data_IF_263014102680
#
_entry.id   IF_263014102680
#
_cell.length_a   1.000
_cell.length_b   1.000
_cell.length_c   1.000
_cell.angle_alpha   90.00
_cell.angle_beta   90.00
_cell.angle_gamma   90.00
#
_symmetry.space_group_name_H-M   'P 1'
#
loop_
_entity.id
_entity.type
_entity.pdbx_description
1 polymer ?
#
# COMPACT_ATOMS: atom_id res chain seq x y z
N UNK A 1 -0.78 -10.50 8.59
CA UNK A 1 -1.33 -11.14 6.79
C UNK A 1 -0.11 -10.57 6.24
N UNK A 2 0.29 -11.51 5.48
CA UNK A 2 1.40 -10.65 4.68
C UNK A 2 0.97 -9.98 3.31
N UNK A 3 1.11 -8.68 3.37
CA UNK A 3 0.62 -7.97 2.20
C UNK A 3 1.02 -6.70 2.02
N UNK A 4 1.44 -6.46 0.69
CA UNK A 4 2.27 -5.35 -0.21
C UNK A 4 1.51 -4.33 0.35
N UNK A 5 2.59 -2.81 0.20
CA UNK A 5 1.92 -1.47 0.78
C UNK A 5 1.00 -1.04 -0.36
N UNK A 6 0.77 -1.71 -1.41
CA UNK A 6 0.03 -1.18 -2.65
C UNK A 6 -1.61 -1.80 -2.24
N UNK A 7 -2.80 -0.66 -1.92
CA UNK A 7 -3.97 -1.59 -2.13
C UNK A 7 -4.66 -2.01 -3.18
N UNK A 8 -5.45 -2.91 -2.77
CA UNK A 8 -6.25 -4.04 -3.95
C UNK A 8 -6.96 -2.99 -5.02
N UNK A 9 -6.18 -2.96 -6.12
CA UNK A 9 -6.43 -2.11 -7.26
C UNK A 9 -5.31 -1.16 -7.76
N UNK A 10 -4.52 -1.21 -7.14
CA UNK A 10 -3.51 -0.40 -6.83
C UNK A 10 -3.85 1.60 -6.53
N UNK A 11 -2.91 1.98 -6.41
CA UNK A 11 -2.61 3.36 -6.37
C UNK A 11 -3.75 4.36 -7.61
N UNK A 12 -4.58 5.44 -6.98
CA UNK A 12 -5.43 5.81 -7.83
C UNK A 12 -4.96 6.52 -8.64
N UNK A 13 -4.41 6.02 -9.63
CA UNK A 13 -4.02 6.58 -10.78
C UNK A 13 -2.73 7.10 -10.94
N UNK A 14 -1.68 6.19 -9.89
CA UNK A 14 -0.48 6.17 -10.18
C UNK A 14 0.28 4.22 -10.52
N UNK A 15 -0.52 3.46 -9.98
CA UNK A 15 -0.50 2.24 -10.26
C UNK A 15 0.14 1.39 -9.09
N UNK A 16 1.07 0.33 -9.37
CA UNK A 16 1.68 -0.24 -8.36
C UNK A 16 3.11 0.44 -7.95
N UNK A 17 3.38 -0.08 -6.59
CA UNK A 17 4.93 0.34 -6.07
C UNK A 17 5.68 -1.00 -5.55
N UNK A 18 6.21 -1.16 -6.48
CA UNK A 18 7.02 -2.52 -6.29
C UNK A 18 8.34 -1.99 -5.98
N UNK A 19 9.25 -0.91 -5.84
CA UNK A 19 10.47 -0.22 -5.39
C UNK A 19 10.38 0.09 -3.65
N UNK A 20 11.42 0.29 -3.09
CA UNK A 20 11.47 1.13 -1.60
C UNK A 20 10.51 2.29 -2.09
N UNK A 21 10.16 2.56 -0.38
CA UNK A 21 9.14 3.40 -0.40
C UNK A 21 9.32 3.71 0.91
N UNK A 22 8.91 5.18 1.24
CA UNK A 22 8.92 5.58 1.97
C UNK A 22 7.43 6.01 2.73
N UNK A 23 7.02 6.01 3.55
CA UNK A 23 5.96 6.90 4.74
C UNK A 23 6.62 8.08 5.33
N UNK A 24 5.74 8.66 4.98
CA UNK A 24 5.46 9.87 5.69
C UNK A 24 3.98 10.22 6.07
N UNK A 25 3.96 11.29 7.34
CA UNK A 25 3.01 11.50 8.53
C UNK A 25 2.29 12.64 7.49
N UNK A 26 1.15 12.64 7.41
CA UNK A 26 0.51 13.75 6.69
C UNK A 26 0.57 13.72 5.34
N UNK A 27 0.18 14.75 4.41
CA UNK A 27 0.37 15.66 2.89
C UNK A 27 1.38 16.08 2.35
N UNK A 28 1.93 15.37 1.65
CA UNK A 28 2.77 16.15 0.54
C UNK A 28 2.07 17.19 -0.36
N UNK A 29 3.10 18.16 -0.60
CA UNK A 29 3.09 19.22 -2.39
C UNK A 29 2.85 18.38 -3.35
N UNK A 30 1.66 18.57 -3.83
CA UNK A 30 1.26 18.10 -5.26
C UNK A 30 0.67 17.19 -5.42
N UNK A 31 -0.10 17.01 -6.82
CA UNK A 31 -0.74 15.58 -7.07
C UNK A 31 0.85 14.45 -7.10
N UNK A 32 -0.01 12.72 -6.89
CA UNK A 32 0.54 11.57 -7.47
C UNK A 32 1.36 11.82 -8.75
N UNK A 33 2.55 10.91 -8.89
CA UNK A 33 3.60 10.91 -9.93
C UNK A 33 4.27 12.10 -9.97
N UNK A 34 4.87 13.30 -8.93
CA UNK A 34 5.48 13.82 -9.14
C UNK A 34 6.62 13.80 -8.54
N UNK A 35 7.71 13.77 -8.66
CA UNK A 35 8.96 14.30 -8.56
C UNK A 35 9.17 14.91 -7.03
N UNK A 36 9.48 13.98 -6.21
CA UNK A 36 9.93 14.95 -4.77
C UNK A 36 11.26 14.70 -4.12
N UNK A 37 12.25 16.13 -4.12
CA UNK A 37 13.23 15.97 -3.24
C UNK A 37 12.98 15.91 -1.92
N UNK A 38 13.87 15.52 -1.07
CA UNK A 38 13.55 15.08 0.09
C UNK A 38 15.19 15.41 0.50
N UNK A 39 15.14 16.48 1.48
CA UNK A 39 16.12 17.21 2.08
C UNK A 39 16.36 17.02 4.07
N UNK A 40 17.33 16.55 4.38
CA UNK A 40 17.30 16.52 6.03
C UNK A 40 17.01 17.54 6.70
N UNK A 41 16.34 17.48 7.79
CA UNK A 41 15.97 19.34 8.75
C UNK A 41 17.41 19.78 8.52
N UNK A 42 17.03 21.22 8.52
CA UNK A 42 18.24 22.20 9.14
C UNK A 42 18.33 22.43 10.50
N UNK A 43 17.21 22.36 11.07
CA UNK A 43 17.23 22.28 12.54
C UNK A 43 17.02 21.67 13.70
N UNK A 44 17.50 21.49 14.83
CA UNK A 44 17.95 20.20 15.41
C UNK A 44 16.48 19.83 16.61
N UNK A 45 16.18 18.48 15.91
CA UNK A 45 14.68 18.02 16.43
C UNK A 45 14.92 17.75 17.78
N UNK A 46 14.30 18.56 18.70
CA UNK A 46 14.56 18.25 20.13
C UNK A 46 12.74 18.15 20.36
N UNK A 47 12.07 18.32 20.17
CA UNK A 47 10.97 17.55 20.61
C UNK A 47 9.85 16.26 20.56
N UNK A 48 9.62 16.13 21.79
CA UNK A 48 9.01 14.34 22.24
C UNK A 48 8.57 14.06 20.78
N UNK A 49 7.80 14.72 20.16
CA UNK A 49 7.27 14.27 19.09
C UNK A 49 7.63 13.93 17.99
N UNK A 50 9.00 14.34 18.07
CA UNK A 50 9.86 14.39 16.65
C UNK A 50 10.79 13.17 16.55
N UNK A 51 10.95 12.66 18.16
CA UNK A 51 12.06 12.04 18.35
C UNK A 51 11.57 10.33 18.56
N UNK A 52 9.87 10.47 19.04
CA UNK A 52 9.34 9.34 19.08
C UNK A 52 9.38 8.25 18.17
N UNK A 53 9.84 7.28 18.75
CA UNK A 53 10.14 5.75 18.34
C UNK A 53 8.68 5.22 17.50
N UNK A 54 8.54 5.23 16.38
CA UNK A 54 7.11 4.89 15.67
C UNK A 54 7.16 3.38 14.94
N UNK A 55 6.38 2.51 15.70
CA UNK A 55 5.39 1.48 15.31
C UNK A 55 4.40 1.17 15.14
N UNK A 56 4.03 0.87 13.84
CA UNK A 56 2.80 0.60 12.89
C UNK A 56 1.82 -1.07 13.97
N UNK A 57 1.04 -0.51 13.94
CA UNK A 57 0.43 -1.62 14.44
C UNK A 57 -0.54 -2.14 12.83
N UNK A 58 -0.99 -1.32 12.18
CA UNK A 58 -1.95 -2.08 11.00
C UNK A 58 -1.54 -0.73 9.91
N UNK A 59 -1.35 -1.49 8.63
CA UNK A 59 -1.68 -0.43 7.24
C UNK A 59 -2.44 -0.69 6.77
N UNK A 60 -3.77 0.13 6.34
CA UNK A 60 -4.74 -0.11 5.39
C UNK A 60 -4.50 0.22 3.92
N UNK A 61 -4.39 -1.44 3.43
CA UNK A 61 -4.61 -1.31 2.56
C UNK A 61 -6.11 -1.88 1.41
N UNK A 62 -6.87 -1.24 2.09
CA UNK A 62 -8.34 -1.31 1.20
C UNK A 62 -8.17 -0.63 -0.10
N UNK A 63 -9.21 -1.12 -0.99
CA UNK A 63 -8.98 -0.32 -2.32
C UNK A 63 -9.36 1.35 -1.94
N UNK A 64 -8.72 2.22 -2.22
CA UNK A 64 -8.72 3.71 -2.50
C UNK A 64 -9.84 3.69 -3.72
N UNK A 65 -10.51 2.96 -4.82
CA UNK A 65 -11.09 3.24 -5.96
C UNK A 65 -12.55 3.06 -4.86
N UNK A 66 -13.16 3.88 -5.03
CA UNK A 66 -14.66 3.95 -4.16
C UNK A 66 -14.58 3.58 -3.20
N UNK A 67 -15.44 2.78 -1.77
CA UNK A 67 -15.24 2.26 -0.52
C UNK A 67 -14.46 0.76 -0.55
N UNK A 68 -13.25 0.69 -0.12
CA UNK A 68 -12.81 -0.43 0.22
C UNK A 68 -13.24 -0.92 1.48
N UNK A 69 -13.29 -2.31 1.18
CA UNK A 69 -13.93 -3.55 2.41
C UNK A 69 -13.20 -4.50 2.80
N UNK A 70 -12.18 -4.94 2.24
CA UNK A 70 -11.04 -6.06 2.45
C UNK A 70 -9.56 -5.20 2.06
N UNK A 71 -8.90 -6.48 2.99
CA UNK A 71 -7.39 -6.09 3.30
C UNK A 71 -6.48 -6.56 2.23
N UNK A 72 -7.15 -7.69 1.63
CA UNK A 72 -6.72 -8.88 1.09
C UNK A 72 -7.50 -9.58 -0.33
N UNK A 73 -7.09 -9.76 -1.52
CA UNK A 73 -7.91 -10.74 -2.20
C UNK A 73 -8.41 -11.93 -1.71
N UNK A 74 -7.64 -12.61 -0.67
CA UNK A 74 -8.10 -13.47 0.29
C UNK A 74 -9.32 -13.82 1.01
N UNK A 75 -9.35 -12.27 1.81
CA UNK A 75 -10.39 -11.59 2.81
C UNK A 75 -11.86 -11.71 1.83
N UNK A 76 -11.36 -11.04 0.31
CA UNK A 76 -12.77 -10.86 -0.14
C UNK A 76 -13.39 -11.99 -1.50
N UNK A 77 -12.02 -12.72 -1.12
CA UNK A 77 -12.59 -14.18 -2.11
C UNK A 77 -13.50 -15.19 -0.80
N UNK A 78 -13.20 -15.12 0.06
CA UNK A 78 -13.82 -16.15 1.53
C UNK A 78 -15.03 -15.40 1.77
N UNK A 79 -14.87 -14.14 2.01
CA UNK A 79 -16.07 -12.89 2.35
C UNK A 79 -17.06 -13.67 1.17
N UNK A 80 -16.95 -13.74 -0.36
CA UNK A 80 -18.44 -13.30 -1.66
C UNK A 80 -18.45 -14.90 -2.03
N UNK A 81 -17.58 -15.86 -1.70
CA UNK A 81 -17.57 -17.27 -1.97
C UNK A 81 -17.72 -17.12 -3.76
N UNK A 82 -17.63 -18.45 -4.51
CA UNK A 82 -18.03 -18.71 -5.74
C UNK A 82 -16.91 -18.21 -6.78
N UNK A 83 -17.42 -17.59 -7.80
CA UNK A 83 -16.90 -16.34 -8.40
C UNK A 83 -15.28 -15.95 -8.43
N UNK A 84 -15.66 -15.24 -7.41
CA UNK A 84 -14.76 -14.35 -6.39
C UNK A 84 -13.59 -15.39 -6.55
N UNK A 85 -13.84 -16.73 -5.52
CA UNK A 85 -12.22 -17.12 -5.29
C UNK A 85 -11.53 -17.85 -6.42
N UNK A 86 -13.04 -17.76 -7.52
CA UNK A 86 -12.21 -18.12 -8.88
C UNK A 86 -10.85 -17.49 -9.40
N UNK A 87 -11.22 -15.92 -9.31
CA UNK A 87 -10.72 -14.85 -10.30
C UNK A 87 -9.30 -14.77 -9.25
N UNK A 88 -9.34 -15.08 -7.45
CA UNK A 88 -8.27 -14.32 -7.05
C UNK A 88 -7.13 -15.41 -6.81
N UNK A 89 -7.53 -16.97 -7.57
CA UNK A 89 -6.53 -18.03 -8.04
C UNK A 89 -6.02 -17.41 -8.63
N UNK A 90 -7.03 -17.23 -9.85
CA UNK A 90 -6.36 -16.41 -11.12
C UNK A 90 -4.96 -15.86 -11.11
N UNK A 91 -5.58 -14.85 -10.69
CA UNK A 91 -4.62 -13.19 -9.93
C UNK A 91 -3.40 -14.04 -9.55
N UNK A 92 -3.42 -15.09 -8.51
CA UNK A 92 -2.19 -15.37 -7.68
C UNK A 92 -1.38 -16.30 -8.41
N UNK A 93 -1.98 -17.16 -9.33
CA UNK A 93 -0.91 -17.82 -10.19
C UNK A 93 -0.05 -17.16 -11.30
N UNK A 94 -0.83 -16.04 -11.85
CA UNK A 94 -0.12 -14.83 -12.76
C UNK A 94 0.94 -14.03 -12.12
N UNK A 95 0.82 -13.64 -10.78
CA UNK A 95 1.80 -13.68 -10.19
C UNK A 95 3.30 -14.22 -9.83
N UNK A 96 2.68 -15.61 -9.74
CA UNK A 96 3.76 -16.47 -9.49
C UNK A 96 4.48 -16.77 -10.63
N UNK A 97 4.24 -16.61 -11.39
CA UNK A 97 4.82 -16.71 -12.83
C UNK A 97 5.03 -15.49 -13.43
N UNK A 98 5.12 -14.87 -12.87
CA UNK A 98 5.97 -13.22 -13.35
C UNK A 98 7.15 -13.47 -12.76
N UNK A 99 7.25 -13.77 -11.49
CA UNK A 99 8.47 -14.05 -10.48
C UNK A 99 9.51 -14.80 -10.81
N UNK A 100 8.77 -16.06 -11.37
CA UNK A 100 9.92 -17.12 -11.78
C UNK A 100 10.64 -16.90 -13.33
N UNK A 101 10.59 -15.79 -14.00
CA UNK A 101 11.30 -15.57 -15.59
C UNK A 101 12.20 -14.27 -15.19
#
# INVERSE_FOLDING_TARGET
TEKAITPMGGFSHYGQVTQDFIMLKGCVMGPRKRLITMRKSLLPQVSRTAVEKIELKFIDTSSKFGHGRFQTSEEKAKFFGGNVAKKAKTETKAAEEATEK
#
